data_IF_852281868443
#
_entry.id   IF_852281868443
#
_cell.length_a   1.000
_cell.length_b   1.000
_cell.length_c   1.000
_cell.angle_alpha   90.00
_cell.angle_beta   90.00
_cell.angle_gamma   90.00
#
_symmetry.space_group_name_H-M   'P 1'
#
loop_
_entity.id
_entity.type
_entity.pdbx_description
1 polymer ?
#
# COMPACT_ATOMS: atom_id res chain seq x y z
N UNK A 1 29.84 12.15 -36.04
CA UNK A 1 29.96 11.23 -36.22
C UNK A 1 29.26 10.43 -34.98
N UNK A 2 28.12 10.17 -34.30
CA UNK A 2 28.41 9.39 -33.11
C UNK A 2 28.37 8.07 -33.42
N UNK A 3 29.22 7.48 -32.20
CA UNK A 3 29.38 6.03 -32.33
C UNK A 3 28.13 5.53 -32.26
N UNK A 4 28.43 3.85 -32.72
CA UNK A 4 27.26 2.65 -32.74
C UNK A 4 26.68 2.22 -31.69
N UNK A 5 27.80 2.50 -30.45
CA UNK A 5 27.40 1.90 -29.00
C UNK A 5 25.87 3.46 -28.58
N UNK A 6 25.91 4.30 -29.08
CA UNK A 6 24.88 5.33 -28.99
C UNK A 6 23.24 5.38 -29.61
N UNK A 7 23.14 4.59 -30.41
CA UNK A 7 21.81 4.00 -30.93
C UNK A 7 21.28 3.03 -30.28
N UNK A 8 22.13 2.14 -30.49
CA UNK A 8 21.51 0.51 -29.54
C UNK A 8 20.60 1.07 -28.28
N UNK A 9 21.26 1.51 -27.29
CA UNK A 9 20.41 2.25 -26.07
C UNK A 9 19.25 2.83 -26.26
N UNK A 10 18.71 3.76 -27.39
CA UNK A 10 17.80 4.35 -27.65
C UNK A 10 16.62 3.86 -27.86
N UNK A 11 16.78 2.26 -28.71
CA UNK A 11 15.64 1.34 -29.58
C UNK A 11 15.41 0.64 -28.49
N UNK A 12 16.17 -0.30 -27.40
CA UNK A 12 15.19 -1.01 -26.55
C UNK A 12 14.62 -0.84 -25.24
N UNK A 13 14.65 0.64 -25.31
CA UNK A 13 14.06 1.65 -23.77
C UNK A 13 12.70 1.78 -24.30
N UNK A 14 12.25 1.82 -25.81
CA UNK A 14 11.27 2.06 -26.17
C UNK A 14 10.32 1.02 -25.79
N UNK A 15 11.14 -0.74 -26.97
CA UNK A 15 10.03 -1.62 -26.71
C UNK A 15 10.19 -2.25 -25.04
N UNK A 16 10.32 -2.17 -24.16
CA UNK A 16 10.07 -2.41 -22.93
C UNK A 16 9.00 -2.02 -22.48
N UNK A 17 8.89 -0.35 -23.04
CA UNK A 17 7.98 0.22 -21.90
C UNK A 17 6.35 0.31 -22.37
N UNK A 18 6.41 -0.51 -23.60
CA UNK A 18 4.82 -0.45 -24.43
C UNK A 18 4.39 -1.70 -24.68
N UNK A 19 5.08 -2.84 -23.72
CA UNK A 19 4.47 -4.40 -23.26
C UNK A 19 3.80 -5.16 -22.59
N UNK A 20 3.76 -3.87 -21.04
CA UNK A 20 3.34 -4.72 -19.74
C UNK A 20 1.74 -3.78 -19.53
N UNK A 21 1.00 -3.09 -20.66
CA UNK A 21 -0.29 -2.49 -19.87
C UNK A 21 -0.98 -3.72 -20.70
N UNK A 22 -1.42 -4.98 -20.09
CA UNK A 22 -2.54 -5.28 -20.18
C UNK A 22 -3.32 -4.80 -18.70
N UNK A 23 -4.63 -4.45 -19.17
CA UNK A 23 -5.23 -3.89 -17.43
C UNK A 23 -5.65 -4.53 -16.41
N UNK A 24 -4.25 -3.89 -15.37
CA UNK A 24 -4.54 -4.68 -14.01
C UNK A 24 -5.55 -4.04 -13.17
N UNK A 25 -6.34 -4.86 -12.84
CA UNK A 25 -8.19 -4.59 -12.28
C UNK A 25 -7.42 -3.30 -11.48
N UNK A 26 -7.75 -2.10 -12.03
CA UNK A 26 -7.55 -1.06 -11.29
C UNK A 26 -8.20 -0.98 -9.95
N UNK A 27 -7.93 -1.29 -8.87
CA UNK A 27 -8.74 -1.36 -7.80
C UNK A 27 -8.64 0.17 -6.86
N UNK A 28 -7.82 1.13 -7.54
CA UNK A 28 -7.68 2.30 -7.31
C UNK A 28 -8.90 3.00 -7.33
N UNK A 29 -9.59 2.89 -8.37
CA UNK A 29 -11.24 2.75 -8.78
C UNK A 29 -12.27 1.86 -8.03
N UNK A 30 -12.00 1.19 -7.16
CA UNK A 30 -12.72 0.28 -6.05
C UNK A 30 -12.76 1.43 -4.90
N UNK A 31 -12.24 2.10 -4.49
CA UNK A 31 -12.31 2.83 -3.45
C UNK A 31 -12.55 4.32 -3.49
N UNK A 32 -12.84 4.56 -4.77
CA UNK A 32 -13.56 5.29 -4.79
C UNK A 32 -15.40 5.34 -4.73
N UNK A 33 -15.70 4.09 -4.31
CA UNK A 33 -16.93 3.95 -3.98
C UNK A 33 -17.52 4.21 -2.25
N UNK A 34 -16.96 5.03 -1.80
CA UNK A 34 -17.45 5.87 -0.80
C UNK A 34 -17.89 6.95 -0.97
N UNK A 35 -19.31 6.84 -1.18
CA UNK A 35 -19.89 8.79 -1.28
C UNK A 35 -18.91 9.94 -1.25
N UNK A 36 -18.58 10.51 -2.17
CA UNK A 36 -17.79 11.75 -1.96
C UNK A 36 -19.63 12.66 -1.71
N UNK A 37 -18.96 13.36 -0.45
CA UNK A 37 -19.85 14.31 0.23
C UNK A 37 -20.83 15.18 -0.58
N UNK A 38 -21.78 15.09 -1.30
CA UNK A 38 -22.58 15.68 -2.19
C UNK A 38 -23.29 17.06 -1.83
N UNK A 39 -22.84 17.38 -0.65
CA UNK A 39 -23.33 18.74 0.31
C UNK A 39 -22.09 19.51 1.29
N UNK A 40 -22.12 20.85 0.67
CA UNK A 40 -21.17 21.60 1.53
C UNK A 40 -21.29 22.29 3.00
N UNK A 41 -22.81 21.83 3.59
CA UNK A 41 -23.15 22.24 4.49
C UNK A 41 -22.16 22.07 5.48
N UNK A 42 -22.37 23.06 6.81
CA UNK A 42 -21.54 22.30 7.40
C UNK A 42 -19.86 22.35 7.28
N UNK A 43 -18.95 22.80 6.54
CA UNK A 43 -17.59 22.24 6.24
C UNK A 43 -17.39 23.67 6.71
N UNK A 44 -17.53 24.34 7.81
CA UNK A 44 -17.58 25.79 8.87
C UNK A 44 -16.05 25.57 9.51
N UNK A 45 -15.12 26.20 9.26
CA UNK A 45 -13.48 25.79 9.97
C UNK A 45 -13.71 26.14 11.26
N UNK A 46 -13.03 25.13 11.98
CA UNK A 46 -13.49 24.78 14.00
C UNK A 46 -13.14 26.30 14.23
N UNK A 47 -11.77 27.24 13.94
CA UNK A 47 -11.28 28.41 14.07
C UNK A 47 -12.79 29.53 14.42
N UNK A 48 -13.18 29.22 13.60
CA UNK A 48 -14.62 30.90 12.94
C UNK A 48 -15.84 30.16 13.95
N UNK A 49 -15.78 28.78 14.27
CA UNK A 49 -17.25 28.70 15.09
C UNK A 49 -16.46 29.06 16.51
N UNK A 50 -15.59 28.82 17.07
CA UNK A 50 -14.57 28.99 18.35
C UNK A 50 -14.37 30.40 18.52
N UNK A 51 -14.29 30.99 17.62
CA UNK A 51 -14.14 32.99 17.96
C UNK A 51 -16.02 33.25 18.14
N UNK A 52 -16.64 32.57 17.19
CA UNK A 52 -18.43 33.30 17.40
C UNK A 52 -18.58 32.69 19.06
N UNK A 53 -18.49 31.62 19.62
CA UNK A 53 -19.21 31.26 20.62
C UNK A 53 -18.01 32.24 21.47
N UNK A 54 -16.45 32.02 21.31
CA UNK A 54 -16.08 33.17 22.44
C UNK A 54 -17.14 34.91 22.20
N UNK A 55 -16.67 35.22 21.22
CA UNK A 55 -17.93 36.59 21.70
C UNK A 55 -19.11 36.24 21.96
N UNK A 56 -19.85 35.64 21.73
CA UNK A 56 -20.97 35.29 22.31
C UNK A 56 -21.41 35.28 23.78
N UNK A 57 -20.04 34.15 24.25
CA UNK A 57 -20.08 34.28 25.65
C UNK A 57 -19.36 35.16 26.24
N UNK A 58 -18.62 36.03 25.61
CA UNK A 58 -17.90 37.21 26.16
C UNK A 58 -18.62 38.47 26.51
N UNK A 59 -20.46 37.71 26.23
CA UNK A 59 -21.30 38.89 25.35
C UNK A 59 -21.16 40.35 25.24
N UNK A 60 -19.89 40.12 24.06
CA UNK A 60 -19.24 41.41 23.22
C UNK A 60 -20.36 41.52 22.30
N UNK A 61 -20.92 40.49 21.91
CA UNK A 61 -21.82 41.11 20.55
C UNK A 61 -23.07 39.96 20.65
N UNK A 62 -24.38 40.61 20.02
CA UNK A 62 -25.48 39.34 20.46
C UNK A 62 -25.35 38.03 19.41
N UNK A 63 -25.84 37.33 19.54
CA UNK A 63 -25.60 35.79 18.42
C UNK A 63 -26.33 36.36 16.92
N UNK A 64 -27.20 37.13 16.61
CA UNK A 64 -27.92 37.01 15.56
C UNK A 64 -26.96 38.79 14.77
N UNK A 65 -25.88 39.51 15.42
CA UNK A 65 -24.97 40.48 15.01
C UNK A 65 -23.95 39.88 14.63
N UNK A 66 -23.35 38.97 15.72
CA UNK A 66 -22.08 37.27 15.45
C UNK A 66 -22.48 37.18 14.12
N UNK A 67 -23.77 36.33 13.85
CA UNK A 67 -24.09 35.94 12.45
C UNK A 67 -24.02 36.65 11.29
N UNK A 68 -23.84 37.71 11.45
CA UNK A 68 -24.15 39.02 10.39
C UNK A 68 -22.22 39.69 9.79
N UNK A 69 -21.49 39.30 11.06
CA UNK A 69 -20.23 39.82 10.85
C UNK A 69 -19.60 38.85 10.60
N UNK A 70 -19.50 37.74 10.91
CA UNK A 70 -18.49 36.31 10.58
C UNK A 70 -19.61 35.70 9.14
N UNK A 71 -20.57 36.30 8.90
CA UNK A 71 -20.90 35.85 7.37
C UNK A 71 -22.05 34.45 7.78
N UNK A 72 -22.42 33.53 8.79
CA UNK A 72 -22.46 32.43 9.17
C UNK A 72 -24.03 32.14 9.06
N UNK A 73 -24.96 31.90 8.62
CA UNK A 73 -26.06 31.58 9.05
C UNK A 73 -26.89 31.65 10.02
N UNK A 74 -27.39 32.43 10.96
CA UNK A 74 -27.72 32.43 12.66
C UNK A 74 -28.32 30.96 12.70
N UNK A 75 -29.16 30.03 11.87
CA UNK A 75 -29.76 28.79 12.40
C UNK A 75 -28.73 27.70 12.24
N UNK A 76 -27.42 27.80 11.81
CA UNK A 76 -25.89 26.93 11.62
C UNK A 76 -25.14 27.62 13.02
N UNK A 77 -25.21 28.44 13.06
CA UNK A 77 -24.75 28.99 14.38
C UNK A 77 -25.30 28.53 15.78
N UNK A 78 -26.66 28.98 16.00
CA UNK A 78 -27.27 28.33 16.89
C UNK A 78 -26.90 27.20 18.04
N UNK A 79 -27.00 26.14 16.84
CA UNK A 79 -27.02 24.52 17.87
C UNK A 79 -25.39 24.43 18.41
N UNK A 80 -24.30 25.54 17.60
CA UNK A 80 -22.88 24.99 18.71
C UNK A 80 -22.77 26.13 19.56
N UNK A 81 -23.48 27.28 19.89
CA UNK A 81 -23.64 27.93 20.84
C UNK A 81 -24.42 27.05 21.80
N UNK A 82 -25.48 26.45 21.47
CA UNK A 82 -26.46 25.98 22.82
C UNK A 82 -25.34 24.68 23.44
N UNK A 83 -24.81 23.69 22.67
CA UNK A 83 -23.73 22.78 22.63
C UNK A 83 -23.07 23.22 23.51
N UNK A 84 -22.17 24.64 23.49
CA UNK A 84 -21.34 25.21 23.98
C UNK A 84 -21.43 25.33 25.07
N UNK A 85 -23.31 26.15 25.32
CA UNK A 85 -23.13 26.31 26.77
C UNK A 85 -23.31 25.19 27.88
N UNK A 86 -23.60 24.10 27.46
CA UNK A 86 -24.07 22.28 28.06
C UNK A 86 -22.68 21.69 28.26
N UNK A 87 -21.60 22.09 27.40
CA UNK A 87 -20.56 21.61 27.30
C UNK A 87 -19.55 22.33 27.77
N UNK A 88 -18.74 22.32 28.79
CA UNK A 88 -17.35 22.73 29.81
C UNK A 88 -16.16 22.45 28.95
N UNK A 89 -15.85 23.10 27.43
CA UNK A 89 -14.98 23.33 26.96
C UNK A 89 -14.24 22.10 26.49
N UNK A 90 -15.23 21.15 25.80
CA UNK A 90 -14.59 20.42 24.12
C UNK A 90 -14.43 20.78 23.48
N UNK A 91 -13.05 20.66 22.92
CA UNK A 91 -12.79 21.59 21.60
C UNK A 91 -13.21 20.64 20.51
N UNK A 92 -13.78 19.61 20.64
CA UNK A 92 -14.96 18.87 19.54
C UNK A 92 -16.13 19.27 19.34
N UNK A 93 -16.54 20.73 19.59
CA UNK A 93 -18.22 21.42 19.46
C UNK A 93 -18.49 21.88 17.76
N UNK A 94 -17.51 21.54 16.95
CA UNK A 94 -17.97 21.73 15.43
C UNK A 94 -17.23 20.85 13.96
N UNK A 95 -17.95 20.44 13.54
CA UNK A 95 -17.62 18.96 12.87
C UNK A 95 -18.62 18.11 13.12
N UNK A 96 -18.57 17.45 11.79
CA UNK A 96 -19.13 16.28 11.95
C UNK A 96 -18.34 14.88 12.36
N UNK A 97 -18.95 14.32 13.98
CA UNK A 97 -18.03 12.98 14.45
C UNK A 97 -17.60 12.04 13.40
N UNK A 98 -16.68 11.59 13.36
CA UNK A 98 -15.98 10.77 12.01
C UNK A 98 -16.55 9.59 12.60
N UNK A 99 -17.97 9.04 11.47
CA UNK A 99 -19.21 8.34 11.91
C UNK A 99 -18.29 6.90 12.26
N UNK A 100 -17.22 6.37 11.87
CA UNK A 100 -16.83 5.22 11.69
C UNK A 100 -15.55 4.97 12.41
N UNK A 101 -14.87 6.17 13.10
CA UNK A 101 -13.15 5.51 13.35
C UNK A 101 -13.42 5.27 14.81
N UNK A 102 -13.26 3.75 14.76
CA UNK A 102 -13.05 2.98 16.53
C UNK A 102 -11.90 3.18 17.10
N UNK A 103 -10.77 3.18 16.60
CA UNK A 103 -9.67 3.43 16.81
C UNK A 103 -9.65 4.62 16.93
N UNK A 104 -8.67 5.87 17.94
CA UNK A 104 -8.20 7.22 17.94
C UNK A 104 -6.96 7.31 16.89
N UNK A 105 -6.67 8.63 16.47
CA UNK A 105 -6.23 8.52 15.32
C UNK A 105 -4.62 8.08 15.96
N UNK A 106 -4.30 8.33 17.67
CA UNK A 106 -3.05 7.66 17.92
C UNK A 106 -2.67 6.58 17.37
N UNK A 107 -4.06 5.53 17.89
CA UNK A 107 -3.85 3.74 17.80
C UNK A 107 -3.71 3.77 16.14
N UNK A 108 -4.01 4.61 15.38
CA UNK A 108 -4.13 4.27 13.69
C UNK A 108 -2.81 4.36 13.51
N UNK A 109 -2.06 5.58 13.77
CA UNK A 109 -0.76 5.92 13.96
C UNK A 109 0.44 4.83 14.04
N UNK A 110 -0.01 4.22 15.20
CA UNK A 110 0.96 3.34 16.00
C UNK A 110 0.79 1.99 14.96
N UNK A 111 -0.37 1.76 14.52
CA UNK A 111 -0.78 0.66 14.00
C UNK A 111 -0.12 0.73 12.02
N UNK A 112 -0.28 1.66 11.63
CA UNK A 112 0.21 2.06 10.45
C UNK A 112 2.34 1.68 10.55
N UNK A 113 2.88 1.94 11.86
CA UNK A 113 3.87 2.18 11.96
C UNK A 113 4.57 0.63 11.91
N UNK A 114 3.76 -0.06 12.59
CA UNK A 114 3.80 -1.70 12.73
C UNK A 114 3.69 -2.23 11.71
N UNK A 115 2.55 -1.79 10.42
CA UNK A 115 2.67 -2.44 9.23
C UNK A 115 3.85 -2.47 8.38
N UNK A 116 4.07 -0.83 8.05
CA UNK A 116 5.38 -0.51 8.11
C UNK A 116 6.62 -1.34 8.23
N UNK A 117 7.24 -1.35 9.62
CA UNK A 117 8.28 -2.34 9.89
C UNK A 117 8.04 -3.54 9.68
N UNK A 118 6.68 -4.07 9.58
CA UNK A 118 6.39 -5.93 9.26
C UNK A 118 6.65 -5.96 7.57
N UNK A 119 6.49 -4.92 6.88
CA UNK A 119 6.46 -4.85 5.69
C UNK A 119 7.93 -4.94 5.06
N UNK A 120 8.78 -3.91 5.83
CA UNK A 120 10.46 -3.83 5.54
C UNK A 120 11.28 -5.13 5.86
N UNK A 121 11.00 -5.91 6.94
CA UNK A 121 11.58 -7.20 7.11
C UNK A 121 11.07 -8.29 6.75
N UNK A 122 10.33 -8.39 5.04
CA UNK A 122 9.52 -9.30 4.04
C UNK A 122 8.27 -10.09 4.81
N UNK A 123 7.97 -9.46 6.11
CA UNK A 123 6.55 -10.22 7.06
C UNK A 123 5.41 -8.75 6.91
N UNK A 124 4.84 -8.78 5.30
CA UNK A 124 4.13 -8.11 5.01
C UNK A 124 2.96 -8.37 5.42
N UNK A 125 1.84 -7.94 6.21
CA UNK A 125 0.58 -8.06 6.14
C UNK A 125 -0.76 -8.33 5.48
N UNK A 126 -1.60 -8.87 5.68
CA UNK A 126 -2.45 -9.30 4.80
C UNK A 126 -3.34 -8.29 5.23
N UNK A 127 -4.41 -7.80 4.20
CA UNK A 127 -5.91 -6.65 4.53
C UNK A 127 -6.65 -7.40 5.71
N UNK A 128 -6.46 -8.42 5.78
CA UNK A 128 -7.08 -9.42 6.75
C UNK A 128 -6.48 -9.67 8.54
N UNK A 129 -5.42 -9.50 7.96
CA UNK A 129 -4.25 -9.28 9.65
C UNK A 129 -4.82 -8.35 10.26
N UNK A 130 -4.09 -7.50 8.88
CA UNK A 130 -4.34 -6.06 9.95
C UNK A 130 -5.83 -5.72 10.57
N UNK A 131 -6.78 -5.56 9.71
CA UNK A 131 -8.38 -6.13 10.55
C UNK A 131 -8.08 -6.90 11.97
N UNK A 132 -7.73 -8.13 11.88
CA UNK A 132 -7.54 -8.99 12.87
C UNK A 132 -6.43 -7.96 14.24
N UNK A 133 -5.61 -7.55 13.46
CA UNK A 133 -4.94 -6.83 14.66
C UNK A 133 -5.56 -5.32 15.27
N UNK A 134 -6.36 -4.93 14.35
CA UNK A 134 -7.06 -3.29 15.11
C UNK A 134 -8.20 -4.20 15.72
N UNK A 135 -8.61 -5.39 15.68
CA UNK A 135 -9.67 -5.33 16.40
C UNK A 135 -9.42 -6.08 17.79
N UNK A 136 -8.03 -6.45 17.80
CA UNK A 136 -7.47 -6.89 19.29
C UNK A 136 -6.94 -5.88 19.92
N UNK A 137 -6.33 -4.65 19.00
CA UNK A 137 -5.51 -2.93 19.28
C UNK A 137 -7.33 -2.38 20.03
N UNK A 138 -8.02 -2.71 19.59
CA UNK A 138 -9.30 -2.23 19.89
C UNK A 138 -10.43 -2.61 21.40
N UNK A 139 -9.67 -4.09 21.41
CA UNK A 139 -10.64 -4.88 22.46
C UNK A 139 -9.12 -4.78 23.91
N UNK A 140 -7.87 -4.34 23.62
CA UNK A 140 -6.92 -4.43 24.46
C UNK A 140 -7.30 -2.87 25.08
N UNK A 141 -7.96 -2.18 24.61
CA UNK A 141 -7.64 -0.63 24.95
C UNK A 141 -9.11 -0.18 25.17
N UNK A 142 -9.51 -0.86 25.52
CA UNK A 142 -11.41 -0.58 26.19
C UNK A 142 -12.15 0.42 25.28
N UNK A 143 -11.82 0.12 23.45
CA UNK A 143 -12.43 1.01 22.58
C UNK A 143 -13.99 0.50 22.41
N UNK A 144 -14.94 1.36 22.28
CA UNK A 144 -16.55 1.14 21.95
C UNK A 144 -16.06 0.08 20.06
N UNK A 145 -16.30 -0.80 20.40
CA UNK A 145 -16.35 -1.75 19.37
C UNK A 145 -17.59 -2.01 18.78
N UNK A 146 -18.27 -2.23 17.60
CA UNK A 146 -19.08 -2.73 16.70
C UNK A 146 -19.23 -4.42 17.04
N UNK A 147 -20.55 -4.47 17.37
CA UNK A 147 -20.90 -5.56 17.48
C UNK A 147 -20.32 -6.56 15.95
N UNK A 148 -19.90 -6.71 15.07
CA UNK A 148 -20.16 -7.00 13.89
C UNK A 148 -18.59 -7.36 14.02
N UNK A 149 -17.70 -6.89 14.61
CA UNK A 149 -16.47 -7.10 15.14
C UNK A 149 -16.12 -8.13 15.81
N UNK A 150 -16.85 -8.04 17.06
CA UNK A 150 -16.84 -9.26 17.94
C UNK A 150 -17.29 -11.04 17.50
N UNK A 151 -18.53 -10.60 16.52
CA UNK A 151 -19.01 -11.74 15.49
C UNK A 151 -17.51 -12.31 14.91
N UNK A 152 -16.93 -11.56 13.85
CA UNK A 152 -16.03 -11.70 13.16
C UNK A 152 -14.49 -11.64 13.80
N UNK A 153 -14.31 -11.54 14.90
CA UNK A 153 -13.27 -11.08 15.57
C UNK A 153 -12.08 -10.67 14.50
N UNK A 154 -12.75 -9.19 13.62
CA UNK A 154 -11.91 -8.66 12.83
C UNK A 154 -12.58 -6.96 12.64
N UNK A 155 -11.90 -6.30 12.20
CA UNK A 155 -12.57 -4.65 11.93
C UNK A 155 -13.24 -4.90 10.55
N UNK A 156 -14.13 -4.44 10.48
CA UNK A 156 -15.23 -4.61 9.01
C UNK A 156 -14.15 -3.87 8.00
N UNK A 157 -15.23 -4.55 6.45
CA UNK A 157 -14.35 -3.90 5.72
C UNK A 157 -14.04 -2.39 4.93
N UNK A 158 -15.39 -1.86 5.67
CA UNK A 158 -15.27 -0.22 5.50
C UNK A 158 -14.62 0.71 6.71
N UNK A 159 -14.56 -0.06 7.58
CA UNK A 159 -13.33 0.52 8.99
C UNK A 159 -12.11 0.54 7.85
N UNK A 160 -11.77 -0.41 7.39
CA UNK A 160 -10.33 -0.90 6.03
C UNK A 160 -9.93 0.13 5.56
N UNK A 161 -10.86 0.57 4.44
CA UNK A 161 -11.32 1.17 3.38
C UNK A 161 -10.87 2.54 3.65
N UNK A 162 -11.83 3.21 4.79
CA UNK A 162 -11.39 4.34 6.03
C UNK A 162 -9.83 4.14 6.19
N UNK A 163 -9.25 3.39 6.86
CA UNK A 163 -7.92 3.59 7.41
C UNK A 163 -7.07 4.10 6.31
N UNK A 164 -7.25 2.79 4.96
CA UNK A 164 -6.33 3.24 4.26
C UNK A 164 -6.30 4.73 3.37
N UNK A 165 -7.84 5.07 3.57
CA UNK A 165 -8.10 6.53 3.00
C UNK A 165 -7.43 7.94 3.88
N UNK A 166 -7.49 7.51 4.96
CA UNK A 166 -6.85 8.19 6.04
C UNK A 166 -5.60 7.99 6.02
N UNK A 167 -4.77 7.02 6.28
CA UNK A 167 -3.38 6.35 5.63
C UNK A 167 -2.81 6.43 4.28
N UNK A 168 -2.31 7.66 3.89
CA UNK A 168 -2.13 7.90 2.53
C UNK A 168 -0.61 7.29 1.99
N UNK A 169 -0.13 6.46 3.09
CA UNK A 169 1.09 6.19 3.20
C UNK A 169 1.28 4.56 2.76
N UNK A 170 0.00 3.99 2.85
CA UNK A 170 0.03 3.01 2.85
C UNK A 170 -0.97 2.44 1.52
N UNK A 171 -0.60 0.98 0.67
CA UNK A 171 -0.71 0.68 -0.38
C UNK A 171 -1.23 -0.47 -0.12
N UNK A 172 -2.01 -1.26 -1.12
CA UNK A 172 -2.12 -2.56 -0.90
C UNK A 172 -1.40 -3.24 -2.46
N UNK A 173 -0.94 -4.31 -1.67
CA UNK A 173 0.79 -4.63 -3.11
C UNK A 173 0.53 -6.46 -2.86
N UNK A 174 0.41 -6.70 -4.41
CA UNK A 174 0.68 -7.96 -4.88
C UNK A 174 2.39 -8.34 -4.26
N UNK A 175 2.90 -9.49 -3.48
CA UNK A 175 4.22 -9.21 -3.26
C UNK A 175 5.30 -10.18 -4.45
N UNK A 176 6.02 -10.08 -4.58
CA UNK A 176 7.08 -10.76 -5.58
C UNK A 176 7.56 -11.90 -4.19
N UNK A 177 7.35 -13.43 -5.05
CA UNK A 177 7.65 -14.37 -4.48
C UNK A 177 9.96 -14.29 -4.59
N UNK A 178 10.83 -14.07 -3.55
CA UNK A 178 11.73 -13.66 -3.40
C UNK A 178 12.31 -14.38 -2.50
N UNK A 179 13.47 -15.43 -2.71
CA UNK A 179 13.83 -16.27 -1.59
C UNK A 179 14.24 -15.51 -0.54
N UNK A 180 14.79 -15.86 0.42
CA UNK A 180 15.70 -15.24 1.59
C UNK A 180 16.76 -15.60 1.06
N UNK A 181 16.96 -16.56 0.79
CA UNK A 181 18.64 -16.51 0.29
C UNK A 181 19.04 -15.47 -0.84
N UNK A 182 17.85 -15.61 -1.71
CA UNK A 182 18.16 -14.25 -3.16
C UNK A 182 18.08 -12.85 -2.31
N UNK A 183 17.65 -12.74 -1.36
CA UNK A 183 17.48 -11.20 -0.60
C UNK A 183 18.77 -11.16 -0.24
N UNK A 184 19.34 -12.07 0.76
CA UNK A 184 20.84 -12.27 1.43
C UNK A 184 21.77 -11.86 0.60
N UNK A 185 21.74 -12.52 -0.10
CA UNK A 185 22.97 -12.63 -1.52
C UNK A 185 22.83 -11.52 -2.64
N UNK A 186 21.69 -10.90 -2.47
CA UNK A 186 21.81 -9.18 -3.56
C UNK A 186 21.99 -8.58 -2.88
N UNK A 187 23.58 -8.55 -2.21
CA UNK A 187 24.38 -7.13 -2.27
C UNK A 187 25.16 -6.50 -2.82
N UNK A 188 25.17 -4.93 -2.37
CA UNK A 188 26.01 -4.08 -3.41
C UNK A 188 27.58 -4.66 -3.95
N UNK A 189 27.82 -5.36 -2.90
CA UNK A 189 29.79 -5.59 -2.97
C UNK A 189 29.82 -7.13 -3.67
N UNK A 190 28.75 -8.21 -3.63
CA UNK A 190 28.33 -9.10 -4.34
C UNK A 190 28.35 -9.17 -5.89
N UNK A 191 27.77 -8.55 -6.22
CA UNK A 191 27.08 -8.13 -7.22
C UNK A 191 27.98 -7.40 -8.41
N UNK A 192 29.02 -6.58 -7.54
CA UNK A 192 30.01 -5.80 -8.19
C UNK A 192 31.24 -6.91 -8.02
N UNK A 193 31.61 -7.43 -7.11
CA UNK A 193 32.32 -8.45 -7.55
C UNK A 193 32.19 -9.50 -8.91
N UNK A 194 31.11 -10.49 -8.94
CA UNK A 194 30.57 -11.08 -9.48
C UNK A 194 30.67 -10.31 -10.91
N UNK A 195 30.38 -8.86 -11.23
CA UNK A 195 30.37 -8.51 -12.60
C UNK A 195 31.93 -7.75 -12.67
N UNK A 196 33.00 -7.70 -12.28
CA UNK A 196 34.17 -7.59 -12.00
C UNK A 196 35.30 -8.98 -12.73
N UNK A 197 34.65 -9.79 -12.18
CA UNK A 197 35.00 -11.11 -12.50
C UNK A 197 34.59 -11.89 -14.00
N UNK A 198 33.15 -11.14 -14.05
CA UNK A 198 32.70 -11.59 -15.41
C UNK A 198 33.37 -10.67 -16.79
N UNK A 199 33.74 -9.58 -16.02
CA UNK A 199 34.27 -8.82 -17.21
C UNK A 199 35.62 -9.31 -17.37
N UNK A 200 36.55 -9.21 -16.79
CA UNK A 200 37.83 -10.16 -16.19
C UNK A 200 37.66 -11.47 -17.53
N UNK A 201 36.98 -12.26 -17.00
CA UNK A 201 37.15 -13.23 -17.96
C UNK A 201 36.64 -13.14 -19.28
N UNK A 202 35.15 -12.60 -19.34
CA UNK A 202 34.88 -11.92 -21.08
C UNK A 202 36.10 -11.94 -21.63
N UNK A 203 36.86 -10.21 -21.10
CA UNK A 203 37.93 -9.91 -21.79
C UNK A 203 39.11 -10.90 -22.07
N UNK A 204 39.44 -11.78 -21.07
CA UNK A 204 40.77 -12.56 -21.27
C UNK A 204 40.09 -13.91 -22.48
N UNK A 205 39.01 -14.65 -22.38
CA UNK A 205 38.88 -15.58 -23.18
C UNK A 205 38.10 -15.57 -24.33
N UNK A 206 37.52 -14.23 -24.68
CA UNK A 206 36.80 -13.78 -25.32
C UNK A 206 35.61 -14.41 -26.62
N UNK A 207 34.45 -14.96 -25.86
CA UNK A 207 33.65 -16.21 -25.88
C UNK A 207 32.76 -15.42 -26.85
N UNK A 208 32.71 -16.14 -28.41
CA UNK A 208 31.88 -15.67 -29.48
C UNK A 208 30.45 -15.81 -28.84
N UNK A 209 29.73 -15.47 -29.50
CA UNK A 209 28.07 -14.97 -29.06
C UNK A 209 27.32 -16.30 -29.11
N UNK A 210 27.74 -17.49 -29.95
CA UNK A 210 27.01 -18.58 -30.41
C UNK A 210 27.58 -19.38 -28.75
N UNK A 211 28.41 -19.14 -28.22
CA UNK A 211 28.97 -19.75 -26.76
C UNK A 211 28.44 -19.29 -25.29
N UNK A 212 27.77 -17.47 -25.27
CA UNK A 212 27.32 -17.44 -24.52
C UNK A 212 25.93 -17.44 -24.55
N UNK A 213 25.61 -18.41 -23.54
CA UNK A 213 23.90 -18.76 -22.82
C UNK A 213 23.30 -17.99 -21.35
N UNK A 214 22.30 -17.68 -21.49
CA UNK A 214 21.25 -17.15 -20.41
C UNK A 214 20.41 -18.40 -20.45
N UNK A 215 20.09 -18.54 -19.87
CA UNK A 215 19.17 -19.80 -18.64
C UNK A 215 18.50 -19.29 -18.05
N UNK A 216 17.00 -19.30 -17.74
CA UNK A 216 16.12 -19.18 -16.56
C UNK A 216 14.56 -19.79 -16.56
N UNK A 217 14.83 -20.17 -15.32
CA UNK A 217 13.51 -20.89 -15.15
C UNK A 217 12.31 -20.00 -14.81
N UNK A 218 11.37 -20.70 -15.57
CA UNK A 218 10.13 -20.49 -14.93
C UNK A 218 8.94 -21.56 -14.24
N UNK A 219 8.87 -20.75 -12.86
CA UNK A 219 7.90 -21.65 -12.49
C UNK A 219 6.52 -21.68 -13.06
N UNK A 220 5.93 -22.44 -13.39
CA UNK A 220 4.43 -22.57 -13.29
C UNK A 220 3.70 -23.46 -12.31
N UNK A 221 3.17 -22.47 -11.10
CA UNK A 221 2.44 -23.18 -10.13
C UNK A 221 0.79 -23.37 -10.87
N UNK A 222 0.13 -24.70 -10.67
CA UNK A 222 -1.42 -24.62 -10.61
C UNK A 222 -2.54 -23.82 -9.43
N UNK A 223 -1.36 -23.91 -8.40
CA UNK A 223 -2.11 -23.31 -7.28
C UNK A 223 -1.39 -22.37 -7.23
N UNK A 224 -2.06 -20.97 -5.85
CA UNK A 224 -1.81 -20.23 -4.86
C UNK A 224 -1.05 -18.77 -5.60
N UNK A 225 -2.29 -17.94 -5.46
CA UNK A 225 -2.01 -16.81 -6.16
C UNK A 225 -1.58 -16.17 -4.95
N UNK A 226 -0.22 -14.90 -4.82
CA UNK A 226 0.37 -15.17 -3.45
C UNK A 226 -0.64 -14.02 -2.66
N UNK A 227 -1.14 -13.67 -1.29
CA UNK A 227 -1.90 -13.16 -0.21
C UNK A 227 -1.29 -11.26 -1.08
N UNK A 228 -2.30 -10.59 -1.13
CA UNK A 228 -1.95 -9.09 -1.25
C UNK A 228 -1.69 -8.80 0.25
N UNK A 229 -0.86 -8.01 0.15
CA UNK A 229 0.37 -7.51 1.49
C UNK A 229 -0.04 -6.03 1.83
N UNK A 230 -0.23 -5.51 2.59
CA UNK A 230 -0.20 -3.99 2.86
C UNK A 230 1.28 -3.54 2.95
N UNK A 231 1.79 -2.12 1.95
CA UNK A 231 3.30 -2.21 2.16
C UNK A 231 3.04 -0.02 1.61
N UNK A 232 4.45 -0.12 1.91
CA UNK A 232 4.28 1.45 1.87
C UNK A 232 4.01 2.17 0.89
N UNK A 233 3.78 3.27 0.18
CA UNK A 233 2.95 3.84 -1.12
C UNK A 233 4.59 3.83 -2.03
N UNK A 234 4.60 3.77 -3.14
CA UNK A 234 6.02 3.92 -4.30
C UNK A 234 6.91 2.60 -4.04
N UNK A 235 6.98 1.83 -3.01
CA UNK A 235 7.85 0.51 -3.22
C UNK A 235 7.32 -0.10 -4.23
N UNK A 236 8.51 -0.55 -5.38
CA UNK A 236 8.54 -1.15 -6.62
C UNK A 236 8.58 -2.36 -6.13
N UNK A 237 8.93 -3.20 -5.70
CA UNK A 237 9.40 -4.13 -5.23
C UNK A 237 8.63 -4.60 -3.60
N UNK A 238 7.76 -5.41 -3.56
CA UNK A 238 7.70 -6.07 -1.87
C UNK A 238 7.62 -7.90 -1.35
N UNK A 239 8.47 -7.92 -0.90
CA UNK A 239 8.65 -9.54 -0.78
C UNK A 239 8.05 -9.90 0.03
N UNK A 240 7.55 -11.18 0.21
CA UNK A 240 6.63 -11.79 1.22
C UNK A 240 7.28 -13.57 1.18
N UNK A 241 7.91 -13.56 2.71
CA UNK A 241 8.45 -14.61 2.83
C UNK A 241 7.23 -15.88 2.85
N UNK A 242 7.48 -17.04 2.15
CA UNK A 242 6.08 -17.93 1.44
C UNK A 242 7.16 -18.89 1.98
N UNK A 243 6.55 -20.00 3.15
CA UNK A 243 6.74 -21.35 3.78
C UNK A 243 6.34 -22.19 2.37
N UNK A 244 7.24 -23.10 1.68
CA UNK A 244 6.92 -24.24 0.47
C UNK A 244 5.67 -25.09 1.11
N UNK A 245 4.45 -24.61 0.55
CA UNK A 245 3.68 -25.29 0.52
C UNK A 245 3.33 -26.08 -0.52
N UNK A 246 3.19 -27.15 -0.86
CA UNK A 246 3.35 -27.97 -1.89
C UNK A 246 2.21 -28.27 -2.74
N UNK A 247 2.24 -27.38 -4.57
CA UNK A 247 1.65 -27.70 -5.46
C UNK A 247 2.83 -28.53 -6.14
N UNK A 248 2.02 -28.71 -7.14
CA UNK A 248 3.16 -29.83 -8.23
C UNK A 248 3.14 -28.50 -8.88
N UNK A 249 4.75 -28.26 -8.81
CA UNK A 249 5.40 -27.53 -10.01
C UNK A 249 5.66 -27.76 -10.90
N UNK A 250 6.07 -27.18 -12.37
CA UNK A 250 6.05 -27.48 -13.54
C UNK A 250 7.09 -26.57 -13.67
N UNK A 251 8.18 -26.56 -13.50
CA UNK A 251 9.26 -25.55 -13.93
C UNK A 251 9.53 -25.65 -15.62
N UNK A 252 9.37 -24.60 -16.51
CA UNK A 252 9.49 -24.36 -17.50
C UNK A 252 11.28 -23.79 -17.85
N UNK A 253 12.12 -24.68 -18.33
CA UNK A 253 13.68 -24.13 -18.53
C UNK A 253 13.71 -23.60 -19.70
N UNK A 254 13.76 -22.22 -19.95
CA UNK A 254 13.84 -21.84 -21.56
C UNK A 254 15.69 -21.52 -21.52
N UNK A 255 16.25 -21.35 -22.67
CA UNK A 255 18.15 -21.17 -22.68
C UNK A 255 17.97 -20.79 -24.14
N UNK A 256 18.77 -19.57 -24.05
CA UNK A 256 19.16 -18.13 -25.53
C UNK A 256 20.39 -17.98 -25.44
N UNK A 257 21.35 -18.32 -26.70
CA UNK A 257 22.16 -17.95 -26.88
C UNK A 257 22.51 -16.50 -27.37
N UNK A 258 23.57 -15.38 -26.66
CA UNK A 258 23.99 -14.44 -27.47
C UNK A 258 23.56 -13.73 -29.25
N UNK A 259 23.61 -14.90 -29.39
CA UNK A 259 23.39 -15.18 -31.08
C UNK A 259 21.94 -15.15 -31.40
N UNK A 260 21.06 -15.42 -30.83
CA UNK A 260 19.40 -15.10 -30.82
C UNK A 260 19.21 -16.74 -31.32
N UNK A 261 19.62 -18.07 -31.17
CA UNK A 261 19.59 -19.02 -31.26
C UNK A 261 18.91 -19.59 -29.89
N UNK A 262 17.82 -20.36 -29.50
CA UNK A 262 17.15 -20.98 -28.55
C UNK A 262 17.23 -23.07 -28.22
N UNK A 263 17.89 -23.19 -26.90
CA UNK A 263 17.73 -24.70 -27.14
C UNK A 263 15.72 -24.59 -26.68
N UNK A 264 15.35 -25.58 -27.59
CA UNK A 264 14.17 -26.28 -27.16
C UNK A 264 13.72 -26.30 -25.81
N UNK A 265 12.71 -25.47 -25.47
CA UNK A 265 12.02 -25.40 -24.09
C UNK A 265 11.47 -27.01 -23.31
N UNK A 266 12.63 -26.88 -22.00
CA UNK A 266 12.02 -28.37 -21.30
C UNK A 266 10.62 -28.57 -19.93
N UNK A 267 10.50 -28.97 -19.59
CA UNK A 267 9.35 -29.31 -18.70
C UNK A 267 10.40 -30.12 -17.31
N UNK A 268 10.20 -29.65 -16.81
CA UNK A 268 11.25 -30.11 -15.04
C UNK A 268 9.74 -30.50 -14.02
N UNK A 269 9.60 -31.66 -14.28
CA UNK A 269 8.69 -32.16 -13.06
C UNK A 269 9.33 -32.62 -12.11
N UNK A 270 8.44 -32.24 -11.25
CA UNK A 270 8.98 -32.42 -9.67
C UNK A 270 8.97 -33.62 -9.03
N UNK A 271 9.36 -34.79 -8.82
CA UNK A 271 9.21 -36.26 -8.52
C UNK A 271 7.73 -36.30 -7.64
N UNK A 272 6.74 -37.05 -7.91
CA UNK A 272 5.81 -37.54 -6.66
C UNK A 272 6.04 -37.95 -5.90
N UNK A 273 5.71 -37.68 -4.38
CA UNK A 273 6.17 -38.64 -3.43
C UNK A 273 5.10 -39.61 -3.53
N UNK A 274 5.80 -40.90 -4.21
CA UNK A 274 4.14 -42.29 -4.07
C UNK A 274 4.42 -42.51 -3.11
#
# INVERSE_FOLDING_TARGET
MSSPCQQIKEVENDMWLKSQFLPMFDLDLQLSWCDKRKSERATLPQNVIQQAIQQVRARVISLHEDSRTIGIYLKSLFPYCTKAAEANNDHSLCGYKKPRQVLTDEFENHLEAYVLAAAEIYYGLAPKDVRKLAFQMAKAHGCNIPPTWHETEMAGEDWFSGYLQRHKNLSIRSPQATSLARAASFNKTNVAMFFNQLAEVMLRDKFDPFNIYNMDETGKTTVQRPDIIIARKETKQVGKMTSAGRGTLVTLVCCVNAAGNSIPPYFVFSPEEL
#
